data_IF_283837384515
#
_entry.id   IF_283837384515
#
_cell.length_a   1.000
_cell.length_b   1.000
_cell.length_c   1.000
_cell.angle_alpha   90.00
_cell.angle_beta   90.00
_cell.angle_gamma   90.00
#
_symmetry.space_group_name_H-M   'P 1'
#
loop_
_entity.id
_entity.type
_entity.pdbx_description
1 polymer ?
#
# COMPACT_ATOMS: atom_id res chain seq x y z
N UNK A 1 -33.62 0.47 55.14
CA UNK A 1 -33.48 -0.67 53.57
C UNK A 1 -33.06 0.55 53.26
N UNK A 2 -31.44 1.23 52.95
CA UNK A 2 -31.25 1.70 51.68
C UNK A 2 -30.93 1.42 50.42
N UNK A 3 -31.61 1.07 49.44
CA UNK A 3 -31.45 1.01 48.39
C UNK A 3 -30.26 1.61 47.66
N UNK A 4 -29.08 1.55 47.32
CA UNK A 4 -27.70 2.03 46.35
C UNK A 4 -27.94 1.56 44.83
N UNK A 5 -28.15 2.60 44.43
CA UNK A 5 -28.38 2.47 42.88
C UNK A 5 -26.47 2.68 42.16
N UNK A 6 -26.46 1.11 41.64
CA UNK A 6 -25.25 1.81 40.40
C UNK A 6 -25.49 2.51 39.59
N UNK A 7 -24.70 3.59 39.28
CA UNK A 7 -24.48 4.42 38.13
C UNK A 7 -23.88 3.90 37.07
N UNK A 8 -24.58 2.74 36.21
CA UNK A 8 -23.38 2.58 34.82
C UNK A 8 -22.98 3.65 34.58
N UNK A 9 -22.00 4.12 34.07
CA UNK A 9 -21.43 4.92 33.13
C UNK A 9 -21.29 4.26 31.86
N UNK A 10 -21.73 4.80 30.94
CA UNK A 10 -22.07 4.62 29.52
C UNK A 10 -20.51 5.33 28.70
N UNK A 11 -19.50 4.70 28.73
CA UNK A 11 -18.62 4.58 27.62
C UNK A 11 -18.79 5.18 26.58
N UNK A 12 -19.64 6.67 25.95
CA UNK A 12 -19.71 6.58 24.38
C UNK A 12 -18.39 6.44 23.41
N UNK A 13 -18.81 6.27 22.36
CA UNK A 13 -17.64 6.24 21.38
C UNK A 13 -16.42 7.59 21.55
N UNK A 14 -15.37 7.08 21.82
CA UNK A 14 -14.24 8.24 21.46
C UNK A 14 -14.44 9.12 20.29
N UNK A 15 -14.50 10.46 20.34
CA UNK A 15 -14.65 11.64 19.64
C UNK A 15 -12.79 10.98 18.57
N UNK A 16 -13.06 10.35 17.04
CA UNK A 16 -11.93 10.68 16.39
C UNK A 16 -11.25 11.90 16.45
N UNK A 17 -10.27 12.00 16.80
CA UNK A 17 -9.22 13.12 16.84
C UNK A 17 -9.23 14.18 15.72
N UNK A 18 -9.47 15.33 15.81
CA UNK A 18 -9.88 16.53 14.94
C UNK A 18 -8.53 16.11 13.76
N UNK A 19 -9.28 15.77 12.48
CA UNK A 19 -8.63 16.22 11.26
C UNK A 19 -7.35 17.39 11.55
N UNK A 20 -6.56 17.47 11.67
CA UNK A 20 -5.59 18.45 11.81
C UNK A 20 -5.16 18.99 10.03
N UNK A 21 -5.01 19.90 9.85
CA UNK A 21 -4.99 20.71 8.91
C UNK A 21 -6.18 20.12 7.46
N UNK A 22 -6.96 21.53 6.81
CA UNK A 22 -7.26 21.21 5.75
C UNK A 22 -6.81 21.05 4.44
N UNK A 23 -6.12 20.41 4.60
CA UNK A 23 -5.46 20.11 2.72
C UNK A 23 -6.39 19.91 1.93
N UNK A 24 -6.82 21.24 1.14
CA UNK A 24 -7.62 21.10 -0.26
C UNK A 24 -7.91 19.50 -0.67
N UNK A 25 -7.17 18.61 -0.17
CA UNK A 25 -6.89 17.52 -1.02
C UNK A 25 -7.81 16.01 -0.19
N UNK A 26 -8.16 15.36 -1.02
CA UNK A 26 -8.99 14.74 -0.85
C UNK A 26 -7.73 12.83 -0.18
N UNK A 27 -7.00 13.33 -1.47
CA UNK A 27 -5.96 12.36 -1.27
C UNK A 27 -4.19 12.73 -1.61
N UNK A 28 -3.54 12.16 -1.30
CA UNK A 28 -1.41 12.66 -1.39
C UNK A 28 -0.50 11.37 -1.07
N UNK A 29 -0.23 10.90 -1.93
CA UNK A 29 0.55 9.77 -2.29
C UNK A 29 1.54 10.14 -1.22
N UNK A 30 1.66 9.23 -0.41
CA UNK A 30 3.19 9.09 0.63
C UNK A 30 3.59 7.90 0.63
N UNK A 31 5.34 8.68 -0.02
CA UNK A 31 6.38 7.56 0.06
C UNK A 31 6.71 7.40 1.34
N UNK A 32 7.24 6.18 1.66
CA UNK A 32 8.02 5.91 2.85
C UNK A 32 9.23 5.63 2.77
N UNK A 33 10.70 6.42 3.67
CA UNK A 33 11.82 6.53 3.44
C UNK A 33 11.89 5.44 4.79
N UNK A 34 12.57 4.39 4.39
CA UNK A 34 12.85 3.17 6.19
C UNK A 34 14.42 2.83 5.70
N UNK A 35 15.52 2.75 6.79
CA UNK A 35 16.65 2.93 7.30
C UNK A 35 17.55 1.97 6.23
N UNK A 36 17.27 0.77 6.39
CA UNK A 36 17.56 -0.54 5.68
C UNK A 36 17.95 -0.40 4.29
N UNK A 37 16.94 0.50 3.50
CA UNK A 37 16.54 0.11 2.22
C UNK A 37 16.73 1.02 1.24
N UNK A 38 16.96 1.09 -0.05
CA UNK A 38 17.00 2.06 -1.43
C UNK A 38 15.37 2.04 -1.54
N UNK A 39 14.81 3.22 -0.90
CA UNK A 39 13.32 3.34 -0.61
C UNK A 39 12.79 4.53 -2.03
N UNK A 40 13.81 5.03 -2.56
CA UNK A 40 14.09 6.57 -3.99
C UNK A 40 14.36 5.72 -4.93
N UNK A 41 13.24 4.97 -5.17
CA UNK A 41 13.27 3.88 -6.62
C UNK A 41 11.87 4.42 -7.23
N UNK A 42 12.22 4.40 -8.41
CA UNK A 42 11.33 4.96 -9.77
C UNK A 42 10.62 6.26 -8.99
N UNK A 43 11.45 7.13 -9.84
CA UNK A 43 11.17 8.63 -9.40
C UNK A 43 10.21 8.87 -10.11
N UNK A 44 9.64 8.96 -11.35
CA UNK A 44 8.46 9.28 -11.56
C UNK A 44 7.41 8.31 -11.76
N UNK A 45 7.30 7.61 -10.79
CA UNK A 45 6.15 6.78 -10.39
C UNK A 45 4.99 7.13 -9.68
N UNK A 46 5.04 8.08 -8.53
CA UNK A 46 4.35 8.79 -8.36
C UNK A 46 3.64 9.72 -8.95
N UNK A 47 4.13 10.94 -9.57
CA UNK A 47 3.71 12.11 -10.48
C UNK A 47 3.05 10.91 -11.77
N UNK A 48 2.98 10.26 -11.88
CA UNK A 48 2.38 9.42 -13.18
C UNK A 48 1.10 8.52 -12.20
N UNK A 49 1.30 7.91 -11.17
CA UNK A 49 0.28 7.44 -10.64
C UNK A 49 -0.91 8.68 -10.04
N UNK A 50 -0.33 9.77 -9.52
CA UNK A 50 -1.22 10.96 -9.27
C UNK A 50 -2.02 11.71 -10.52
N UNK A 51 -1.10 11.63 -11.76
CA UNK A 51 -1.73 11.80 -12.59
C UNK A 51 -2.98 11.25 -12.96
N UNK A 52 -2.96 9.57 -13.31
CA UNK A 52 -3.92 8.70 -13.49
C UNK A 52 -5.14 8.70 -12.53
N UNK A 53 -4.85 9.22 -11.10
CA UNK A 53 -5.86 9.79 -10.57
C UNK A 53 -6.87 10.86 -11.12
N UNK A 54 -6.42 12.26 -11.32
CA UNK A 54 -7.01 13.26 -11.93
C UNK A 54 -7.45 12.91 -13.08
N UNK A 55 -6.94 12.11 -14.06
CA UNK A 55 -7.51 11.90 -15.21
C UNK A 55 -8.95 10.88 -15.29
N UNK A 56 -8.88 9.67 -14.33
CA UNK A 56 -10.08 9.00 -14.08
C UNK A 56 -10.80 9.17 -12.81
N UNK A 57 -10.47 10.22 -12.05
CA UNK A 57 -11.34 9.81 -10.77
C UNK A 57 -11.72 11.94 -10.66
N UNK A 58 -12.98 11.84 -9.78
CA UNK A 58 -13.18 13.37 -9.27
C UNK A 58 -12.13 13.53 -7.76
N UNK A 59 -11.70 12.80 -7.35
CA UNK A 59 -10.81 12.79 -6.23
C UNK A 59 -9.76 14.55 -6.30
N UNK A 60 -9.76 15.12 -5.21
CA UNK A 60 -8.92 16.00 -5.03
C UNK A 60 -7.73 15.73 -4.86
N UNK A 61 -6.10 15.44 -5.55
CA UNK A 61 -4.78 14.87 -5.51
C UNK A 61 -3.95 16.10 -5.36
N UNK A 62 -2.93 15.70 -4.50
CA UNK A 62 -2.19 16.69 -4.36
C UNK A 62 -1.57 16.34 -5.38
N UNK A 63 -0.88 16.89 -6.40
CA UNK A 63 0.29 16.73 -7.20
C UNK A 63 1.61 16.28 -7.41
N UNK A 64 1.97 16.78 -5.69
CA UNK A 64 2.99 16.16 -5.28
C UNK A 64 3.16 14.97 -4.22
N UNK A 65 4.18 14.25 -4.49
CA UNK A 65 3.99 12.89 -3.12
C UNK A 65 4.53 13.90 -1.57
N UNK A 66 4.60 13.43 -1.18
CA UNK A 66 4.94 13.60 0.26
C UNK A 66 6.01 12.51 0.51
N UNK A 67 6.84 12.32 1.09
CA UNK A 67 8.04 11.66 1.88
C UNK A 67 8.56 11.87 3.03
N UNK A 68 8.36 10.50 3.87
CA UNK A 68 7.69 10.52 5.33
C UNK A 68 8.72 9.73 5.77
N UNK A 69 9.67 9.47 6.65
CA UNK A 69 10.28 9.01 7.69
C UNK A 69 9.20 7.75 8.08
N UNK A 70 9.75 6.35 8.19
CA UNK A 70 8.44 5.10 8.48
C UNK A 70 8.77 5.64 10.19
N UNK A 71 10.10 6.03 10.60
CA UNK A 71 10.00 6.01 11.92
C UNK A 71 9.79 7.52 12.41
N UNK A 72 9.13 8.37 11.65
CA UNK A 72 8.66 9.64 12.16
C UNK A 72 6.92 9.15 12.29
N UNK A 73 6.18 9.33 13.54
CA UNK A 73 4.80 9.13 13.85
C UNK A 73 3.88 9.91 12.98
N UNK A 74 4.75 11.09 12.03
CA UNK A 74 3.39 11.61 11.05
C UNK A 74 3.28 11.23 10.30
N UNK A 75 3.69 9.66 9.80
CA UNK A 75 2.84 8.78 8.96
C UNK A 75 1.59 8.01 9.41
N UNK A 76 1.40 8.11 10.62
CA UNK A 76 0.49 7.80 11.05
C UNK A 76 -0.49 8.69 10.31
N UNK A 77 -0.57 9.66 9.69
CA UNK A 77 -1.67 10.67 9.37
C UNK A 77 -1.79 10.66 7.81
N UNK A 78 -1.28 9.75 7.23
CA UNK A 78 -1.42 9.28 6.06
C UNK A 78 -2.25 9.13 5.62
N UNK A 79 -2.98 8.76 4.46
CA UNK A 79 -4.33 7.95 3.71
C UNK A 79 -3.81 6.95 3.39
N UNK A 80 -2.49 6.88 2.60
CA UNK A 80 -1.84 5.91 1.84
C UNK A 80 -0.58 6.13 2.11
N UNK A 81 0.08 4.75 1.86
CA UNK A 81 1.54 4.82 2.13
C UNK A 81 2.26 3.58 1.00
N UNK A 82 3.28 4.32 0.35
CA UNK A 82 3.88 2.82 -0.45
C UNK A 82 5.01 3.22 0.07
N UNK A 83 5.60 1.90 0.36
CA UNK A 83 7.05 1.45 0.31
C UNK A 83 7.79 0.45 -0.46
N UNK A 84 8.76 0.85 -1.14
CA UNK A 84 9.79 -0.18 -2.38
C UNK A 84 11.18 -0.18 -2.04
N UNK A 85 11.96 -1.43 -2.97
CA UNK A 85 13.35 -1.03 -3.08
C UNK A 85 13.59 -2.56 -3.77
N UNK A 86 15.06 -2.99 -3.65
CA UNK A 86 15.72 -3.80 -3.79
C UNK A 86 16.51 -4.83 -2.56
N UNK A 87 16.50 -3.86 -1.98
CA UNK A 87 17.67 -4.37 -0.59
C UNK A 87 16.98 -4.66 0.09
N UNK A 88 17.55 -5.09 1.17
CA UNK A 88 16.85 -5.83 2.81
C UNK A 88 16.16 -5.09 3.57
N UNK A 89 14.91 -5.40 3.78
CA UNK A 89 14.07 -4.66 4.64
C UNK A 89 14.30 -5.42 6.31
N UNK A 90 14.49 -4.31 7.07
CA UNK A 90 15.01 -4.72 8.58
C UNK A 90 14.33 -3.34 8.90
N UNK A 91 13.37 -3.28 9.71
CA UNK A 91 12.95 -2.52 10.52
C UNK A 91 13.47 -1.84 11.64
N UNK A 92 13.90 -0.81 11.95
CA UNK A 92 14.27 -0.61 13.22
C UNK A 92 13.19 -0.59 14.28
N UNK A 93 13.24 -0.48 15.36
CA UNK A 93 12.20 -0.36 16.44
C UNK A 93 11.24 0.57 16.53
N UNK A 94 11.30 1.55 15.96
CA UNK A 94 10.44 3.03 15.81
C UNK A 94 9.65 2.19 14.30
N UNK A 95 10.41 2.61 13.40
CA UNK A 95 9.64 1.51 12.22
C UNK A 95 8.91 0.76 12.44
N UNK A 96 9.08 -0.47 12.74
CA UNK A 96 8.29 -1.56 12.97
C UNK A 96 7.35 -1.16 14.06
N UNK A 97 7.31 -0.35 15.16
CA UNK A 97 5.78 0.56 16.12
C UNK A 97 5.17 1.22 15.21
N UNK A 98 5.99 2.29 14.26
CA UNK A 98 4.85 2.97 13.57
C UNK A 98 4.40 2.03 12.21
N UNK A 99 4.98 0.95 11.58
CA UNK A 99 4.04 0.49 10.72
C UNK A 99 3.01 -0.43 11.05
N UNK A 100 3.02 -1.40 12.39
CA UNK A 100 2.36 -1.93 12.55
C UNK A 100 0.99 -1.06 13.63
N UNK A 101 1.19 -0.24 14.09
CA UNK A 101 0.47 0.78 14.42
C UNK A 101 -0.35 1.39 13.50
N UNK A 102 -0.02 1.81 12.31
CA UNK A 102 -0.23 2.18 11.37
C UNK A 102 -1.62 1.01 10.42
N UNK A 103 -1.05 0.25 10.75
CA UNK A 103 -1.59 -1.05 9.85
C UNK A 103 -3.37 -1.52 10.45
N UNK A 104 -2.64 -1.68 12.13
CA UNK A 104 -3.79 -1.88 12.96
C UNK A 104 -4.93 -0.76 13.43
N UNK A 105 -4.40 0.55 13.47
CA UNK A 105 -5.24 1.18 12.79
C UNK A 105 -6.29 1.89 11.65
N UNK A 106 -6.37 0.91 10.80
CA UNK A 106 -6.97 0.79 9.62
C UNK A 106 -6.15 1.38 8.16
N UNK A 107 -4.93 2.15 8.39
CA UNK A 107 -3.75 2.45 7.18
C UNK A 107 -3.62 1.28 6.64
N UNK A 108 -3.12 1.57 5.20
CA UNK A 108 -3.41 0.71 4.15
C UNK A 108 -1.73 1.40 3.30
N UNK A 109 -0.70 0.47 3.47
CA UNK A 109 0.36 0.33 2.83
C UNK A 109 0.67 -0.70 1.82
N UNK A 110 0.81 -0.17 0.40
CA UNK A 110 1.46 -1.02 -0.53
C UNK A 110 3.04 -0.79 -1.21
N UNK A 111 3.15 -2.35 -0.99
CA UNK A 111 4.77 -2.51 -0.65
C UNK A 111 4.74 -3.04 -2.41
N UNK A 112 6.18 -2.81 -2.75
CA UNK A 112 6.51 -3.29 -3.79
C UNK A 112 7.54 -3.78 -4.03
N UNK A 113 8.07 -5.21 -5.05
CA UNK A 113 9.72 -5.63 -4.97
C UNK A 113 9.64 -5.07 -6.10
N UNK A 114 10.71 -4.54 -6.27
CA UNK A 114 11.64 -3.77 -7.59
C UNK A 114 12.52 -4.86 -8.15
N UNK A 115 12.73 -6.24 -7.22
CA UNK A 115 13.29 -7.30 -7.98
C UNK A 115 12.50 -7.85 -8.87
N UNK A 116 11.66 -7.72 -8.59
CA UNK A 116 10.46 -9.65 -9.56
C UNK A 116 10.88 -10.92 -9.46
N UNK A 117 11.13 -11.28 -7.89
CA UNK A 117 11.84 -12.10 -7.07
C UNK A 117 11.33 -12.82 -6.07
N UNK A 118 10.27 -13.60 -6.03
CA UNK A 118 10.10 -14.37 -4.99
C UNK A 118 10.95 -14.55 -3.93
N UNK A 119 11.68 -15.19 -4.32
CA UNK A 119 12.97 -15.41 -3.21
C UNK A 119 14.18 -14.51 -3.30
N UNK A 120 14.00 -13.08 -3.94
CA UNK A 120 14.62 -12.66 -3.85
C UNK A 120 15.02 -11.82 -2.27
N UNK A 121 16.54 -10.61 -1.99
CA UNK A 121 16.40 -10.31 -1.05
C UNK A 121 15.05 -9.31 -0.10
N UNK A 122 14.74 -8.56 -0.77
CA UNK A 122 13.50 -8.05 -0.63
C UNK A 122 12.72 -8.55 -0.32
N UNK A 123 11.61 -9.61 -0.60
CA UNK A 123 11.14 -10.43 -0.88
C UNK A 123 11.20 -11.19 0.72
N UNK A 124 12.05 -12.18 0.70
CA UNK A 124 12.18 -12.42 2.07
C UNK A 124 12.41 -11.68 3.30
N UNK A 125 13.15 -10.68 3.61
CA UNK A 125 13.54 -10.19 4.08
C UNK A 125 11.50 -8.86 4.71
N UNK A 126 11.47 -8.75 3.33
CA UNK A 126 9.96 -8.05 3.91
C UNK A 126 8.62 -9.06 4.49
N UNK A 127 9.24 -10.38 4.07
CA UNK A 127 7.69 -11.37 4.48
C UNK A 127 8.33 -11.88 5.82
N UNK A 128 9.73 -11.83 6.00
CA UNK A 128 10.09 -12.13 7.61
C UNK A 128 9.88 -11.30 8.71
N UNK A 129 10.16 -9.72 8.31
CA UNK A 129 9.16 -8.47 8.72
C UNK A 129 7.84 -8.91 9.33
N UNK A 130 6.54 -9.16 7.94
CA UNK A 130 5.74 -9.23 7.97
C UNK A 130 5.41 -10.56 9.33
N UNK A 131 5.81 -11.78 9.45
CA UNK A 131 5.64 -12.45 9.83
C UNK A 131 5.92 -12.45 11.50
N UNK A 132 6.90 -11.51 11.44
CA UNK A 132 7.36 -11.28 13.25
C UNK A 132 6.44 -10.19 13.39
N UNK A 133 5.64 -9.38 13.09
CA UNK A 133 4.54 -8.16 13.21
C UNK A 133 3.10 -8.82 13.44
N UNK A 134 3.06 -9.46 12.33
CA UNK A 134 1.39 -9.62 12.03
C UNK A 134 1.35 -10.90 12.65
N UNK A 135 2.19 -12.55 12.99
CA UNK A 135 2.61 -13.93 12.57
C UNK A 135 2.90 -14.30 11.31
N UNK A 136 3.14 -15.62 11.32
CA UNK A 136 4.01 -16.40 10.47
C UNK A 136 2.57 -16.50 9.19
N UNK A 137 1.69 -16.89 9.33
CA UNK A 137 0.44 -17.01 8.26
C UNK A 137 -0.66 -15.90 7.99
N UNK A 138 -0.10 -14.35 8.62
CA UNK A 138 -0.63 -13.47 7.99
C UNK A 138 -0.65 -13.09 6.83
N UNK A 139 0.36 -13.10 5.87
CA UNK A 139 0.16 -12.92 4.43
C UNK A 139 0.15 -14.17 4.22
N UNK A 140 -0.92 -13.62 3.07
CA UNK A 140 -1.99 -14.68 1.89
C UNK A 140 -1.87 -13.68 0.94
N UNK A 141 -2.12 -15.01 0.13
CA UNK A 141 -2.52 -14.41 -1.66
C UNK A 141 -3.43 -13.90 -1.40
N UNK A 142 -3.78 -12.94 -2.04
CA UNK A 142 -5.49 -12.58 -2.57
C UNK A 142 -6.12 -13.38 -3.69
N UNK A 143 -7.66 -13.67 -3.53
CA UNK A 143 -8.18 -14.35 -4.48
C UNK A 143 -8.54 -13.31 -5.37
N UNK A 144 -8.78 -13.56 -6.70
CA UNK A 144 -9.22 -12.90 -7.71
C UNK A 144 -10.60 -12.15 -7.59
N UNK A 145 -11.44 -12.66 -6.21
CA UNK A 145 -12.70 -12.19 -6.41
C UNK A 145 -12.31 -10.91 -4.89
N UNK A 146 -11.45 -10.55 -5.22
CA UNK A 146 -11.08 -9.70 -3.63
C UNK A 146 -11.41 -8.23 -4.15
N UNK A 147 -11.72 -7.45 -3.31
CA UNK A 147 -12.60 -6.20 -3.52
C UNK A 147 -11.93 -5.05 -4.40
N UNK A 148 -10.41 -5.65 -4.08
CA UNK A 148 -9.31 -4.05 -4.65
C UNK A 148 -9.29 -4.49 -6.09
N UNK A 149 -9.87 -5.51 -7.08
CA UNK A 149 -9.84 -5.82 -8.28
C UNK A 149 -10.92 -5.09 -8.68
N UNK A 150 -12.06 -4.42 -8.15
CA UNK A 150 -13.19 -4.23 -8.65
C UNK A 150 -13.11 -3.06 -7.91
N UNK A 151 -12.63 -2.54 -7.65
CA UNK A 151 -13.09 -1.18 -6.63
C UNK A 151 -13.20 0.23 -7.35
N UNK A 152 -12.71 0.16 -8.53
CA UNK A 152 -13.03 1.13 -9.74
C UNK A 152 -12.97 0.62 -10.97
N UNK A 153 -11.76 0.01 -11.69
CA UNK A 153 -11.78 -1.21 -12.74
C UNK A 153 -12.24 -2.60 -12.64
N UNK A 154 -12.53 -2.94 -13.66
CA UNK A 154 -12.71 -4.45 -13.37
C UNK A 154 -11.66 -5.12 -13.47
N UNK A 155 -10.70 -6.24 -12.94
CA UNK A 155 -9.79 -7.15 -13.01
C UNK A 155 -10.05 -8.28 -12.89
N UNK A 156 -10.95 -8.90 -13.55
CA UNK A 156 -11.21 -10.62 -13.36
C UNK A 156 -10.45 -11.61 -13.22
N UNK A 157 -9.82 -11.25 -13.97
CA UNK A 157 -8.83 -12.57 -14.22
C UNK A 157 -7.20 -12.15 -12.82
N UNK A 158 -7.72 -11.09 -11.71
CA UNK A 158 -6.61 -10.88 -11.13
C UNK A 158 -5.81 -9.62 -11.25
N UNK A 159 -4.50 -9.51 -11.17
CA UNK A 159 -3.49 -8.79 -11.05
C UNK A 159 -3.11 -8.94 -12.68
N UNK A 160 -2.91 -7.62 -13.61
CA UNK A 160 -2.54 -7.50 -14.83
C UNK A 160 -0.63 -8.38 -14.72
N UNK A 161 -0.25 -8.73 -15.81
CA UNK A 161 1.16 -8.71 -15.53
C UNK A 161 1.78 -7.77 -16.17
N UNK A 162 3.02 -7.57 -15.84
CA UNK A 162 4.09 -6.48 -16.03
C UNK A 162 4.51 -6.41 -17.74
N UNK A 163 5.15 -5.55 -17.50
CA UNK A 163 6.32 -5.51 -19.05
C UNK A 163 7.47 -6.70 -18.55
N UNK A 164 7.82 -6.74 -17.54
CA UNK A 164 9.14 -7.36 -16.92
C UNK A 164 8.94 -8.33 -16.95
N UNK A 165 7.75 -8.78 -16.58
CA UNK A 165 7.23 -10.39 -16.19
C UNK A 165 7.48 -10.81 -17.83
N UNK A 166 7.20 -10.30 -18.35
CA UNK A 166 6.84 -11.02 -19.75
C UNK A 166 8.35 -10.82 -20.55
N UNK A 167 9.04 -10.43 -19.99
CA UNK A 167 10.17 -10.09 -20.80
C UNK A 167 11.55 -10.77 -19.87
N UNK A 168 10.96 -11.47 -18.77
CA UNK A 168 11.65 -13.12 -18.27
C UNK A 168 12.49 -11.94 -17.30
N UNK A 169 12.42 -11.07 -16.42
CA UNK A 169 13.00 -10.52 -15.58
C UNK A 169 12.67 -11.43 -14.22
N UNK A 170 13.90 -11.18 -13.23
CA UNK A 170 13.43 -11.35 -11.64
C UNK A 170 13.78 -12.96 -11.91
N UNK A 171 12.73 -13.51 -11.47
CA UNK A 171 12.15 -14.86 -11.16
C UNK A 171 12.27 -15.95 -12.71
N UNK A 172 12.24 -14.65 -13.64
CA UNK A 172 11.24 -15.65 -15.05
C UNK A 172 9.88 -15.74 -14.96
N UNK A 173 9.31 -15.69 -13.90
CA UNK A 173 7.81 -15.83 -14.09
C UNK A 173 7.06 -14.67 -13.82
N UNK A 174 5.65 -15.39 -14.56
CA UNK A 174 4.19 -14.58 -14.68
C UNK A 174 3.57 -14.57 -13.16
N UNK A 175 3.50 -14.08 -12.32
CA UNK A 175 2.76 -14.08 -11.15
C UNK A 175 1.23 -13.61 -11.36
N UNK A 176 0.36 -14.69 -11.11
CA UNK A 176 -1.17 -14.11 -11.21
C UNK A 176 -1.63 -14.04 -9.96
N UNK A 177 -1.21 -13.34 -9.41
CA UNK A 177 -1.64 -13.03 -7.65
C UNK A 177 -0.51 -11.87 -7.11
N UNK A 178 -0.98 -10.81 -5.83
CA UNK A 178 -0.78 -10.32 -4.91
C UNK A 178 -1.10 -10.68 -3.83
N UNK A 179 -0.08 -10.72 -2.72
CA UNK A 179 -0.51 -11.17 -1.16
C UNK A 179 -0.69 -9.74 -0.66
N UNK A 180 -1.79 -10.22 0.75
CA UNK A 180 -1.82 -9.18 1.69
C UNK A 180 -2.00 -9.95 2.89
N UNK A 181 -2.01 -8.56 4.06
CA UNK A 181 -2.49 -9.07 4.94
C UNK A 181 -3.46 -8.10 5.44
N UNK A 182 -4.35 -9.00 5.81
CA UNK A 182 -5.71 -8.14 6.75
C UNK A 182 -5.92 -8.24 7.79
N UNK A 183 -6.13 -7.03 9.00
CA UNK A 183 -6.78 -6.42 9.83
C UNK A 183 -7.96 -6.42 10.29
N UNK A 184 -8.56 -6.71 11.29
CA UNK A 184 -9.74 -6.59 11.34
C UNK A 184 -10.99 -6.70 10.04
N UNK A 185 -10.70 -7.58 9.25
CA UNK A 185 -11.58 -7.34 8.15
C UNK A 185 -11.07 -7.01 6.75
N UNK A 186 -10.02 -5.80 7.39
CA UNK A 186 -9.45 -4.96 5.89
C UNK A 186 -8.19 -5.54 5.28
N UNK A 187 -7.85 -5.07 4.31
CA UNK A 187 -6.50 -5.26 3.94
C UNK A 187 -6.21 -4.19 4.08
N UNK A 188 -5.02 -4.11 5.20
CA UNK A 188 -3.94 -2.82 5.31
C UNK A 188 -2.53 -3.27 4.92
N UNK A 189 -2.22 -4.14 4.22
CA UNK A 189 -1.28 -4.59 3.49
C UNK A 189 -1.28 -5.48 2.04
N UNK A 190 -0.96 -3.93 0.92
CA UNK A 190 -0.69 -5.35 -0.04
C UNK A 190 0.47 -5.15 -0.62
N UNK A 191 1.03 -6.33 -0.91
CA UNK A 191 2.68 -6.36 -1.45
C UNK A 191 2.43 -7.45 -2.68
N UNK A 192 3.45 -6.64 -3.38
CA UNK A 192 3.15 -6.92 -4.89
C UNK A 192 4.98 -7.67 -4.87
N UNK A 193 5.05 -8.35 -5.84
CA UNK A 193 6.82 -9.20 -6.31
C UNK A 193 6.63 -8.58 -7.67
N UNK A 194 5.88 -7.56 -8.58
CA UNK A 194 5.45 -7.88 -9.69
C UNK A 194 6.29 -6.49 -10.57
N UNK A 195 6.81 -5.74 -9.47
CA UNK A 195 7.81 -4.26 -10.27
C UNK A 195 6.65 -3.34 -10.71
N UNK A 196 5.66 -3.46 -9.95
CA UNK A 196 4.67 -2.44 -10.42
C UNK A 196 5.65 -0.69 -10.22
N UNK A 197 6.22 -0.75 -9.89
CA UNK A 197 6.70 0.65 -9.37
C UNK A 197 7.55 0.84 -11.07
N UNK A 198 8.35 0.51 -11.14
CA UNK A 198 8.79 0.45 -12.55
C UNK A 198 8.21 0.26 -13.32
N UNK A 199 6.74 -0.16 -13.91
CA UNK A 199 5.66 -0.25 -14.37
C UNK A 199 5.11 1.13 -14.67
N UNK A 200 4.99 1.77 -13.57
CA UNK A 200 4.34 2.72 -13.36
C UNK A 200 5.42 3.68 -13.10
N UNK A 201 6.53 3.79 -13.39
CA UNK A 201 7.77 5.01 -13.57
C UNK A 201 7.93 5.55 -15.09
N UNK A 202 7.00 4.75 -16.21
CA UNK A 202 7.12 5.03 -17.43
C UNK A 202 5.64 5.28 -17.18
N UNK A 203 5.46 6.50 -18.10
CA UNK A 203 4.29 7.04 -18.56
C UNK A 203 3.44 6.46 -19.75
N UNK A 204 2.14 6.13 -18.90
CA UNK A 204 1.28 4.95 -20.02
C UNK A 204 1.37 5.50 -21.41
N UNK A 205 1.11 6.76 -21.66
CA UNK A 205 1.14 7.83 -22.37
C UNK A 205 1.96 7.73 -24.18
N UNK A 206 3.34 6.88 -23.19
CA UNK A 206 4.12 6.31 -24.19
C UNK A 206 3.40 4.93 -24.75
N UNK A 207 2.42 4.42 -24.57
CA UNK A 207 1.63 3.46 -24.94
C UNK A 207 2.48 1.68 -25.03
N UNK A 208 3.08 1.73 -23.93
CA UNK A 208 3.93 0.45 -23.86
C UNK A 208 3.15 -1.05 -23.61
N UNK A 209 3.23 -1.44 -23.94
CA UNK A 209 2.35 -3.00 -23.98
C UNK A 209 1.83 -3.01 -22.34
N UNK A 210 0.35 -3.50 -22.13
CA UNK A 210 0.27 -3.44 -20.89
C UNK A 210 0.09 -1.88 -19.86
N UNK A 211 0.97 -0.85 -20.19
CA UNK A 211 0.84 0.31 -19.26
C UNK A 211 -0.36 0.44 -18.98
N UNK A 212 -1.43 0.80 -19.75
CA UNK A 212 -2.80 1.13 -19.45
C UNK A 212 -3.46 0.43 -18.35
N UNK A 213 -3.38 -0.98 -18.22
CA UNK A 213 -3.90 -1.67 -17.41
C UNK A 213 -3.18 -1.84 -16.59
N UNK A 214 -2.06 -1.89 -16.11
CA UNK A 214 -1.07 -1.14 -15.17
C UNK A 214 -1.40 0.06 -14.26
N UNK A 215 -2.03 0.68 -15.37
CA UNK A 215 -2.15 2.10 -14.55
C UNK A 215 -3.60 2.09 -13.38
N UNK A 216 -4.20 1.06 -14.51
CA UNK A 216 -5.32 1.36 -13.89
C UNK A 216 -5.85 1.06 -12.58
N UNK A 217 -4.96 -0.52 -12.52
CA UNK A 217 -4.38 -1.31 -11.63
C UNK A 217 -4.41 -0.20 -10.24
N UNK A 218 -3.38 0.71 -10.42
CA UNK A 218 -2.77 1.88 -9.02
C UNK A 218 -3.73 2.78 -8.74
N UNK A 219 -4.91 2.82 -10.40
CA UNK A 219 -6.08 3.70 -9.36
C UNK A 219 -6.80 2.82 -8.75
N UNK A 220 -7.19 1.60 -8.93
CA UNK A 220 -7.92 0.79 -8.15
C UNK A 220 -7.28 0.55 -6.45
N UNK A 221 -5.62 0.62 -6.09
CA UNK A 221 -5.25 0.72 -5.59
C UNK A 221 -5.54 1.26 -4.63
N UNK A 222 -5.41 2.66 -5.09
CA UNK A 222 -5.59 4.01 -3.94
C UNK A 222 -7.17 4.09 -3.60
N UNK A 223 -8.02 3.69 -4.82
CA UNK A 223 -9.26 4.23 -4.14
C UNK A 223 -10.02 3.03 -3.30
N UNK A 224 -9.45 1.55 -3.27
CA UNK A 224 -9.82 0.65 -2.24
C UNK A 224 -8.62 1.26 -1.04
N UNK A 225 -7.81 1.62 -0.50
CA UNK A 225 -7.74 2.30 0.38
C UNK A 225 -8.35 3.48 0.91
N UNK A 226 -8.86 4.19 0.11
CA UNK A 226 -9.59 5.12 0.51
C UNK A 226 -11.16 4.51 0.81
N UNK A 227 -11.61 3.57 0.46
CA UNK A 227 -13.05 3.55 0.77
C UNK A 227 -13.29 1.91 1.62
N UNK A 228 -12.73 1.17 1.20
CA UNK A 228 -12.59 -0.41 2.36
C UNK A 228 -12.55 -0.20 4.04
#
# INVERSE_FOLDING_TARGET
MFGAAAAAALLGPLPFATRAQSTNYDFWFTRLRYESGDWDVDERMPSNVLTSLIDYTSLRVDPKEHVLDLADPKMLMAPFCYLAGHKLVEFNPAERRNFEQYVRNGGFVFVDDCNHDIDGLFARSFEAQMASIFGKSAMKKLPNSHALYRSFFMFKDGPPATTFELNGWGDDLVHDYLKGIEVNGRLGVLYSNKDYGCEWDYDWRNRRFLAEDNTKLAVNIVIYALTA
#
